data_IF_330076922644
#
_entry.id   IF_330076922644
#
_cell.length_a   1.000
_cell.length_b   1.000
_cell.length_c   1.000
_cell.angle_alpha   90.00
_cell.angle_beta   90.00
_cell.angle_gamma   90.00
#
_symmetry.space_group_name_H-M   'P 1'
#
loop_
_entity.id
_entity.type
_entity.pdbx_description
1 polymer ?
#
# COMPACT_ATOMS: atom_id res chain seq x y z
N UNK A 1 25.17 5.45 -48.68
CA UNK A 1 25.93 4.07 -48.91
C UNK A 1 27.15 4.40 -48.18
N UNK A 2 27.50 4.20 -47.16
CA UNK A 2 27.49 2.93 -46.32
C UNK A 2 28.15 3.19 -44.84
N UNK A 3 27.47 2.27 -43.54
CA UNK A 3 27.42 1.51 -43.03
C UNK A 3 28.22 2.46 -41.52
N UNK A 4 27.67 3.06 -40.47
CA UNK A 4 27.59 2.49 -38.71
C UNK A 4 28.67 2.08 -38.87
N UNK A 5 29.35 2.29 -37.73
CA UNK A 5 30.19 1.51 -36.53
C UNK A 5 29.88 1.52 -35.15
N UNK A 6 28.76 1.92 -34.45
CA UNK A 6 28.99 2.31 -33.25
C UNK A 6 29.71 1.14 -32.25
N UNK A 7 31.01 1.68 -32.02
CA UNK A 7 32.25 0.65 -31.58
C UNK A 7 31.92 1.29 -30.13
N UNK A 8 30.87 -0.32 -29.47
CA UNK A 8 30.81 0.03 -27.81
C UNK A 8 31.78 0.29 -27.46
N UNK A 9 32.17 1.11 -26.75
CA UNK A 9 33.23 1.57 -25.45
C UNK A 9 33.14 0.42 -24.69
N UNK A 10 34.00 -0.73 -24.82
CA UNK A 10 33.69 -2.13 -23.61
C UNK A 10 34.63 -1.35 -23.21
N UNK A 11 34.04 -1.67 -21.56
CA UNK A 11 34.92 -1.22 -20.39
C UNK A 11 35.68 -2.53 -20.03
N UNK A 12 36.87 -1.96 -20.13
CA UNK A 12 38.31 -2.90 -19.93
C UNK A 12 38.73 -2.86 -18.44
N UNK A 13 38.07 -2.04 -17.87
CA UNK A 13 38.24 -2.19 -16.20
C UNK A 13 38.03 -3.32 -15.77
N UNK A 14 39.16 -4.35 -14.91
CA UNK A 14 39.29 -5.62 -14.13
C UNK A 14 38.13 -5.73 -13.30
N UNK A 15 37.50 -6.27 -12.78
CA UNK A 15 35.89 -7.04 -12.32
C UNK A 15 36.73 -6.94 -11.10
N UNK A 16 38.10 -7.12 -10.61
CA UNK A 16 38.59 -7.19 -9.48
C UNK A 16 39.22 -5.68 -9.11
N UNK A 17 38.45 -5.57 -7.71
CA UNK A 17 38.82 -4.28 -7.13
C UNK A 17 39.91 -4.64 -6.52
N UNK A 18 40.91 -3.73 -6.19
CA UNK A 18 42.33 -4.09 -5.31
C UNK A 18 41.40 -4.05 -3.91
N UNK A 19 41.95 -5.40 -3.27
CA UNK A 19 41.54 -5.89 -1.97
C UNK A 19 41.50 -4.34 -0.77
N UNK A 20 42.11 -3.58 -0.49
CA UNK A 20 41.95 -2.28 0.11
C UNK A 20 40.87 -1.63 -0.19
N UNK A 21 40.51 -1.31 -0.50
CA UNK A 21 39.51 -0.40 -1.24
C UNK A 21 38.21 -1.19 -1.08
N UNK A 22 37.82 -2.61 -1.42
CA UNK A 22 36.60 -2.95 -1.05
C UNK A 22 36.57 -3.56 0.65
N UNK A 23 37.59 -3.59 1.42
CA UNK A 23 37.54 -3.44 3.05
C UNK A 23 37.32 -1.76 3.23
N UNK A 24 37.29 -1.24 3.42
CA UNK A 24 37.52 0.44 3.15
C UNK A 24 35.76 0.63 3.02
N UNK A 25 35.89 0.54 1.56
CA UNK A 25 34.05 0.82 1.31
C UNK A 25 33.07 -0.29 2.13
N UNK A 26 33.73 -1.53 2.66
CA UNK A 26 32.54 -2.27 3.39
C UNK A 26 32.17 -2.11 4.71
N UNK A 27 33.57 -1.28 5.27
CA UNK A 27 33.94 -0.76 6.57
C UNK A 27 32.95 0.17 6.81
N UNK A 28 32.74 0.88 5.89
CA UNK A 28 32.08 2.55 5.62
C UNK A 28 30.47 1.73 5.53
N UNK A 29 30.15 1.03 4.79
CA UNK A 29 28.74 0.36 5.20
C UNK A 29 28.31 0.13 5.94
N UNK A 30 29.16 -0.80 6.79
CA UNK A 30 28.84 -1.50 7.91
C UNK A 30 28.83 -0.63 9.15
N UNK A 31 29.27 0.86 8.81
CA UNK A 31 29.52 1.89 10.16
C UNK A 31 28.34 2.59 10.15
N UNK A 32 27.27 2.45 8.69
CA UNK A 32 26.22 3.06 8.59
C UNK A 32 24.87 2.36 8.27
N UNK A 33 24.90 1.03 8.55
CA UNK A 33 24.23 0.25 8.67
C UNK A 33 23.23 0.42 9.70
N UNK A 34 21.46 0.53 9.02
CA UNK A 34 20.60 0.73 9.62
C UNK A 34 20.24 -0.71 10.62
N UNK A 35 19.76 -0.01 11.53
CA UNK A 35 18.74 -1.41 12.69
C UNK A 35 18.10 -2.38 12.28
N UNK A 36 17.91 -3.55 12.77
CA UNK A 36 16.73 -4.20 12.51
C UNK A 36 15.30 -3.69 12.50
N UNK A 37 15.22 -2.79 13.70
CA UNK A 37 13.84 -2.90 14.33
C UNK A 37 13.69 -1.25 13.10
N UNK A 38 14.05 -0.43 12.65
CA UNK A 38 14.12 0.37 11.44
C UNK A 38 13.67 -0.44 9.93
N UNK A 39 14.12 -1.45 10.12
CA UNK A 39 14.21 -2.46 9.00
C UNK A 39 13.04 -2.51 8.84
N UNK A 40 12.90 -3.20 10.37
CA UNK A 40 10.78 -3.96 10.15
C UNK A 40 10.09 -2.95 9.89
N UNK A 41 10.11 -1.88 10.66
CA UNK A 41 9.61 -0.67 10.19
C UNK A 41 8.77 -0.17 9.15
N UNK A 42 10.15 -0.19 8.38
CA UNK A 42 10.10 0.30 6.91
C UNK A 42 9.74 -1.36 6.15
N UNK A 43 9.04 -2.09 7.06
CA UNK A 43 8.11 -3.29 6.14
C UNK A 43 9.54 -3.88 5.33
N UNK A 44 10.79 -3.78 5.12
CA UNK A 44 12.01 -4.77 4.78
C UNK A 44 12.15 -5.80 5.13
N UNK A 45 12.06 -5.60 6.40
CA UNK A 45 12.48 -7.25 7.64
C UNK A 45 11.00 -7.67 7.76
N UNK A 46 10.52 -9.14 7.87
CA UNK A 46 9.76 -9.68 8.39
C UNK A 46 9.71 -8.89 10.31
N UNK A 47 8.59 -8.61 10.98
CA UNK A 47 8.65 -8.34 12.02
C UNK A 47 8.51 -9.89 12.79
N UNK A 48 9.28 -11.26 12.58
CA UNK A 48 8.67 -12.48 13.01
C UNK A 48 10.33 -13.29 13.61
N UNK A 49 10.03 -13.76 14.65
CA UNK A 49 11.20 -14.64 15.43
C UNK A 49 11.02 -16.13 14.66
N UNK A 50 9.93 -16.02 14.03
CA UNK A 50 9.95 -17.64 13.39
C UNK A 50 11.53 -18.31 12.53
N UNK A 51 11.52 -18.91 12.09
CA UNK A 51 13.23 -19.96 11.45
C UNK A 51 12.29 -19.16 9.88
N UNK A 52 13.34 -18.43 8.75
CA UNK A 52 13.87 -18.37 8.09
C UNK A 52 12.46 -19.14 6.60
N UNK A 53 12.68 -20.18 7.03
CA UNK A 53 11.78 -21.35 6.38
C UNK A 53 10.59 -20.99 6.45
N UNK A 54 10.22 -20.90 7.40
CA UNK A 54 8.59 -21.20 8.05
C UNK A 54 7.91 -18.94 8.03
N UNK A 55 8.93 -18.34 7.77
CA UNK A 55 8.05 -17.18 7.22
C UNK A 55 6.83 -16.58 6.64
N UNK A 56 7.13 -17.71 5.66
CA UNK A 56 6.30 -17.59 4.15
C UNK A 56 4.96 -17.96 4.81
N UNK A 57 4.46 -18.96 5.26
CA UNK A 57 3.72 -20.11 5.82
C UNK A 57 3.00 -19.04 7.05
N UNK A 58 3.70 -18.38 7.80
CA UNK A 58 3.33 -17.89 8.92
C UNK A 58 2.52 -16.37 8.61
N UNK A 59 3.11 -15.71 7.28
CA UNK A 59 2.24 -14.54 6.78
C UNK A 59 1.43 -14.77 5.95
N UNK A 60 0.97 -16.16 5.42
CA UNK A 60 -0.06 -16.63 4.75
C UNK A 60 -1.10 -16.53 5.56
N UNK A 61 -0.74 -17.63 7.01
CA UNK A 61 -1.88 -18.10 7.70
C UNK A 61 -2.47 -16.62 8.40
N UNK A 62 -1.53 -15.62 8.62
CA UNK A 62 -1.98 -13.97 8.91
C UNK A 62 -2.73 -13.93 8.33
N UNK A 63 -2.83 -13.83 7.00
CA UNK A 63 -3.51 -13.12 5.95
C UNK A 63 -5.07 -14.10 5.90
N UNK A 64 -4.85 -14.85 6.00
CA UNK A 64 -6.35 -16.23 6.15
C UNK A 64 -6.78 -15.67 7.24
N UNK A 65 -6.46 -15.83 8.33
CA UNK A 65 -7.12 -15.39 10.20
C UNK A 65 -7.43 -13.88 9.32
N UNK A 66 -6.85 -12.87 9.05
CA UNK A 66 -7.63 -11.36 9.01
C UNK A 66 -8.75 -11.85 7.74
N UNK A 67 -8.37 -12.60 7.06
CA UNK A 67 -9.46 -12.65 5.88
C UNK A 67 -11.00 -12.89 6.05
N UNK A 68 -10.50 -14.24 6.93
CA UNK A 68 -11.81 -14.83 8.09
C UNK A 68 -12.42 -13.61 9.02
N UNK A 69 -11.69 -12.87 9.75
CA UNK A 69 -11.86 -11.94 10.85
C UNK A 69 -12.90 -10.99 9.94
N UNK A 70 -12.32 -10.42 8.68
CA UNK A 70 -12.89 -9.65 7.91
C UNK A 70 -14.56 -9.88 7.78
N UNK A 71 -14.56 -10.52 6.83
CA UNK A 71 -15.54 -11.31 6.29
C UNK A 71 -16.65 -11.41 7.43
N UNK A 72 -16.42 -12.49 8.56
CA UNK A 72 -17.26 -11.86 10.16
C UNK A 72 -17.65 -10.81 10.34
N UNK A 73 -16.98 -9.74 10.10
CA UNK A 73 -17.33 -8.32 10.38
C UNK A 73 -17.96 -8.03 9.57
N UNK A 74 -17.78 -7.82 8.39
CA UNK A 74 -18.12 -7.48 6.92
C UNK A 74 -19.84 -8.22 7.00
N UNK A 75 -19.79 -9.69 7.38
CA UNK A 75 -21.69 -9.81 7.20
C UNK A 75 -22.52 -9.52 8.79
N UNK A 76 -21.89 -9.02 9.78
CA UNK A 76 -22.96 -8.39 10.84
C UNK A 76 -22.66 -7.07 10.44
N UNK A 77 -22.13 -6.26 9.53
CA UNK A 77 -22.00 -4.80 9.37
C UNK A 77 -23.28 -3.97 9.77
N UNK A 78 -23.89 -3.33 10.83
CA UNK A 78 -24.47 -2.55 10.77
C UNK A 78 -25.03 -1.65 9.79
N UNK A 79 -26.25 -1.07 9.54
CA UNK A 79 -26.61 -0.28 8.96
C UNK A 79 -26.57 1.04 8.72
N UNK A 80 -26.61 1.98 8.10
CA UNK A 80 -26.48 3.29 8.58
C UNK A 80 -27.37 3.93 9.29
N UNK A 81 -29.05 3.54 9.15
CA UNK A 81 -29.89 3.79 9.90
C UNK A 81 -30.00 3.11 11.59
N UNK A 82 -29.41 2.40 11.64
CA UNK A 82 -29.14 1.74 13.17
C UNK A 82 -27.80 2.13 13.57
N UNK A 83 -26.63 2.92 13.07
CA UNK A 83 -25.74 4.20 13.68
C UNK A 83 -26.13 5.04 14.03
N UNK A 84 -27.76 5.76 13.33
CA UNK A 84 -27.80 7.19 13.74
C UNK A 84 -28.84 7.12 14.95
N UNK A 85 -29.54 5.84 14.60
CA UNK A 85 -30.64 5.64 15.92
C UNK A 85 -29.61 5.87 17.39
N UNK A 86 -28.42 4.89 17.02
CA UNK A 86 -27.21 4.51 18.29
C UNK A 86 -26.24 6.09 18.72
N UNK A 87 -26.70 7.03 17.63
CA UNK A 87 -25.87 8.27 17.65
C UNK A 87 -24.78 8.47 17.19
N UNK A 88 -23.88 7.45 16.26
CA UNK A 88 -22.39 6.80 16.56
C UNK A 88 -22.82 7.92 14.72
N UNK A 89 -23.63 8.07 14.39
CA UNK A 89 -23.78 8.59 12.77
C UNK A 89 -24.67 10.13 13.09
N UNK A 90 -23.92 10.96 12.06
CA UNK A 90 -25.28 12.42 12.09
C UNK A 90 -26.32 12.46 11.14
N UNK A 91 -26.01 11.82 10.06
CA UNK A 91 -26.66 11.55 8.74
C UNK A 91 -26.45 10.20 8.09
N UNK A 92 -27.04 10.08 7.08
CA UNK A 92 -26.84 8.47 6.12
C UNK A 92 -25.38 9.04 5.33
N UNK A 93 -24.61 8.28 5.05
CA UNK A 93 -23.91 8.84 4.21
C UNK A 93 -23.72 8.50 2.66
N UNK A 94 -24.98 7.95 2.31
CA UNK A 94 -25.11 7.30 1.00
C UNK A 94 -26.42 9.02 0.74
N UNK A 95 -26.83 9.16 1.01
CA UNK A 95 -27.89 9.90 1.27
C UNK A 95 -27.19 11.39 0.56
N UNK A 96 -26.14 11.54 0.40
CA UNK A 96 -25.68 12.68 -0.38
C UNK A 96 -25.76 12.68 -2.16
N UNK A 97 -25.86 11.62 -2.85
CA UNK A 97 -25.57 11.40 -4.14
C UNK A 97 -27.50 11.12 -4.20
N UNK A 98 -28.53 10.81 -3.28
CA UNK A 98 -30.00 11.29 -3.17
C UNK A 98 -30.36 12.83 -3.08
N UNK A 99 -29.61 13.30 -2.23
CA UNK A 99 -30.00 14.35 -1.88
C UNK A 99 -29.92 15.73 -3.46
N UNK A 100 -28.76 15.40 -3.75
CA UNK A 100 -27.75 15.79 -5.50
C UNK A 100 -29.06 15.58 -6.37
N UNK A 101 -29.45 14.40 -6.29
CA UNK A 101 -30.26 13.67 -8.02
C UNK A 101 -31.78 14.57 -7.24
N UNK A 102 -32.20 14.84 -6.00
CA UNK A 102 -33.65 15.48 -5.51
C UNK A 102 -33.44 17.12 -6.04
N UNK A 103 -32.46 17.34 -5.57
CA UNK A 103 -32.27 18.84 -5.84
C UNK A 103 -32.10 19.47 -7.39
N UNK A 104 -31.21 18.39 -8.28
CA UNK A 104 -31.88 18.23 -9.60
C UNK A 104 -33.27 18.65 -10.22
N UNK A 105 -33.84 17.51 -9.98
CA UNK A 105 -35.55 17.67 -10.27
C UNK A 105 -36.06 18.53 -9.33
N UNK A 106 -35.60 18.92 -8.49
CA UNK A 106 -36.60 20.39 -7.94
C UNK A 106 -36.41 21.79 -8.63
N UNK A 107 -35.18 22.06 -9.41
CA UNK A 107 -34.67 22.75 -10.25
C UNK A 107 -35.43 22.83 -11.45
N UNK A 108 -35.39 21.30 -11.84
CA UNK A 108 -36.00 21.42 -13.21
C UNK A 108 -37.45 21.63 -13.11
N UNK A 109 -37.89 21.06 -12.04
CA UNK A 109 -39.93 21.15 -11.73
C UNK A 109 -40.08 23.10 -11.62
N UNK A 110 -38.97 23.82 -10.75
CA UNK A 110 -39.31 25.19 -11.09
C UNK A 110 -39.61 26.01 -11.84
N UNK A 111 -38.66 25.06 -13.45
CA UNK A 111 -38.08 25.96 -14.35
C UNK A 111 -39.13 25.51 -15.34
N UNK A 112 -39.70 24.44 -15.45
CA UNK A 112 -40.92 23.83 -16.41
C UNK A 112 -42.59 23.93 -15.85
N UNK A 113 -42.42 24.30 -14.38
CA UNK A 113 -43.62 24.49 -13.40
C UNK A 113 -44.18 25.69 -13.76
N UNK A 114 -43.84 26.51 -14.74
CA UNK A 114 -44.30 28.38 -14.21
C UNK A 114 -45.29 28.68 -15.42
N UNK A 115 -46.56 28.50 -15.04
CA UNK A 115 -47.74 28.14 -15.90
C UNK A 115 -48.80 29.31 -14.96
#
# INVERSE_FOLDING_TARGET
>A
MSDEHTKSVVDETPITHPAGERKNSLEAHLQHRPDRAELVEKNILPASNAAPSLIAHQKELEKHMRADSLNDKISHRPAPEDLIKEGVLKEDPRSADDKYAEAIEDEYAKREGGA
#
